data_IF_021350845359
#
_entry.id   IF_021350845359
#
_cell.length_a   1.000
_cell.length_b   1.000
_cell.length_c   1.000
_cell.angle_alpha   90.00
_cell.angle_beta   90.00
_cell.angle_gamma   90.00
#
_symmetry.space_group_name_H-M   'P 1'
#
loop_
_entity.id
_entity.type
_entity.pdbx_description
1 polymer ?
#
# COMPACT_ATOMS: atom_id res chain seq x y z
N UNK A 1 -6.89 -12.85 -15.15
CA UNK A 1 -5.77 -12.35 -14.30
C UNK A 1 -4.76 -12.87 -13.74
N UNK A 2 -4.42 -14.43 -13.69
CA UNK A 2 -3.19 -14.59 -13.33
C UNK A 2 -2.89 -15.20 -14.58
N UNK A 3 -2.82 -15.34 -16.00
CA UNK A 3 -1.63 -15.20 -16.88
C UNK A 3 -0.74 -13.45 -16.50
N UNK A 4 -1.76 -12.71 -16.72
CA UNK A 4 -0.57 -11.84 -16.41
C UNK A 4 0.03 -11.44 -15.19
N UNK A 5 -0.64 -11.79 -14.34
CA UNK A 5 0.26 -11.52 -12.70
C UNK A 5 1.83 -12.76 -13.06
N UNK A 6 1.67 -13.84 -13.71
CA UNK A 6 2.36 -14.26 -13.92
C UNK A 6 3.54 -13.87 -14.86
N UNK A 7 3.10 -13.10 -15.99
CA UNK A 7 4.08 -11.95 -16.80
C UNK A 7 4.64 -11.21 -15.77
N UNK A 8 4.21 -10.43 -15.17
CA UNK A 8 4.55 -9.24 -14.29
C UNK A 8 5.47 -9.83 -12.80
N UNK A 9 5.35 -11.42 -12.75
CA UNK A 9 6.00 -11.56 -11.59
C UNK A 9 7.12 -11.48 -12.09
N UNK A 10 7.16 -12.70 -13.51
CA UNK A 10 8.49 -13.15 -13.99
C UNK A 10 9.04 -11.81 -14.80
N UNK A 11 8.67 -10.95 -15.14
CA UNK A 11 9.55 -9.65 -15.53
C UNK A 11 10.19 -8.73 -14.59
N UNK A 12 9.17 -8.56 -13.07
CA UNK A 12 9.47 -7.39 -11.97
C UNK A 12 10.34 -7.91 -11.05
N UNK A 13 10.40 -9.02 -10.81
CA UNK A 13 11.24 -9.93 -9.22
C UNK A 13 12.50 -10.14 -9.46
N UNK A 14 12.91 -10.66 -11.01
CA UNK A 14 14.59 -10.60 -11.55
C UNK A 14 15.40 -9.24 -11.18
N UNK A 15 13.86 -7.91 -11.26
CA UNK A 15 14.55 -6.47 -11.16
C UNK A 15 14.76 -6.02 -9.96
N UNK A 16 14.02 -7.13 -8.84
CA UNK A 16 14.07 -6.36 -7.57
C UNK A 16 12.59 -6.06 -7.14
N UNK A 17 11.87 -6.16 -8.06
CA UNK A 17 11.03 -4.76 -7.88
C UNK A 17 9.54 -6.31 -7.37
N UNK A 18 9.12 -5.72 -5.97
CA UNK A 18 8.01 -6.41 -5.71
C UNK A 18 7.02 -6.12 -6.25
N UNK A 19 6.31 -7.41 -6.26
CA UNK A 19 5.02 -7.57 -7.05
C UNK A 19 4.11 -8.13 -6.25
N UNK A 20 2.92 -7.36 -5.81
CA UNK A 20 1.86 -7.55 -4.97
C UNK A 20 0.21 -7.48 -5.81
N UNK A 21 -0.15 -8.87 -5.23
CA UNK A 21 -1.47 -9.14 -6.13
C UNK A 21 -2.50 -8.57 -4.91
N UNK A 22 -3.51 -8.05 -5.42
CA UNK A 22 -4.62 -7.11 -5.04
C UNK A 22 -5.97 -8.09 -5.38
N UNK A 23 -6.38 -8.30 -3.83
CA UNK A 23 -7.74 -9.24 -3.22
C UNK A 23 -7.85 -10.62 -3.71
N UNK A 24 -6.48 -11.13 -4.13
CA UNK A 24 -6.64 -12.38 -4.18
C UNK A 24 -5.49 -13.24 -4.46
N UNK A 25 -5.42 -14.01 -2.86
CA UNK A 25 -4.46 -14.48 -2.37
C UNK A 25 -4.11 -15.69 -3.30
N UNK A 26 -5.11 -16.47 -3.81
CA UNK A 26 -4.97 -17.80 -4.64
C UNK A 26 -4.14 -17.29 -6.03
N UNK A 27 -4.25 -16.26 -6.36
CA UNK A 27 -3.66 -15.99 -7.84
C UNK A 27 -2.35 -15.44 -7.18
N UNK A 28 -2.41 -14.76 -6.02
CA UNK A 28 -0.84 -14.21 -5.49
C UNK A 28 0.52 -15.80 -5.51
N UNK A 29 -0.25 -16.58 -4.86
CA UNK A 29 -0.07 -17.52 -4.42
C UNK A 29 0.36 -18.73 -6.18
N UNK A 30 -0.10 -18.68 -6.59
CA UNK A 30 -0.26 -19.82 -8.17
C UNK A 30 0.59 -18.90 -8.93
N UNK A 31 0.79 -17.16 -9.25
CA UNK A 31 1.47 -16.49 -10.26
C UNK A 31 2.92 -16.22 -9.16
N UNK A 32 3.23 -16.64 -8.45
CA UNK A 32 4.81 -16.49 -7.68
C UNK A 32 4.97 -15.27 -7.41
N UNK A 33 3.91 -14.69 -6.67
CA UNK A 33 3.69 -13.18 -6.67
C UNK A 33 4.64 -13.00 -5.54
N UNK A 34 5.28 -11.48 -5.33
CA UNK A 34 6.12 -11.61 -3.94
C UNK A 34 5.45 -10.77 -2.73
N UNK A 35 3.93 -11.15 -3.20
CA UNK A 35 2.91 -10.86 -1.94
C UNK A 35 1.23 -10.45 -2.55
N UNK A 36 0.41 -10.33 -1.51
CA UNK A 36 -0.79 -9.92 -1.70
C UNK A 36 -0.97 -8.41 -1.22
N UNK A 37 -1.93 -8.19 -1.09
CA UNK A 37 -2.95 -6.80 -0.02
C UNK A 37 -4.26 -7.21 -0.50
N UNK A 38 -5.25 -7.20 0.94
CA UNK A 38 -6.01 -7.68 0.94
C UNK A 38 -6.93 -6.27 1.53
N UNK A 39 -8.43 -5.99 0.99
CA UNK A 39 -9.38 -4.97 2.33
C UNK A 39 -10.38 -5.85 3.07
N UNK A 40 -11.06 -5.19 3.72
CA UNK A 40 -12.19 -5.34 4.73
C UNK A 40 -12.87 -6.42 4.41
N UNK A 41 -13.21 -6.39 3.13
CA UNK A 41 -14.74 -7.42 2.92
C UNK A 41 -13.95 -8.59 1.85
N UNK A 42 -12.96 -8.70 1.86
CA UNK A 42 -11.61 -9.86 1.44
C UNK A 42 -11.44 -10.87 2.39
N UNK A 43 -10.68 -11.90 1.38
CA UNK A 43 -9.99 -13.09 2.77
C UNK A 43 -9.25 -12.41 3.57
N UNK A 44 -9.88 -12.49 4.92
CA UNK A 44 -8.84 -12.38 6.60
C UNK A 44 -7.40 -12.62 6.18
N UNK A 45 -6.93 -11.82 7.02
CA UNK A 45 -5.44 -11.73 7.10
C UNK A 45 -4.74 -13.11 7.42
N UNK A 46 -5.44 -13.99 8.22
CA UNK A 46 -4.87 -15.21 8.93
C UNK A 46 -5.09 -16.42 7.95
N UNK A 47 -6.37 -16.40 6.94
CA UNK A 47 -6.59 -17.37 6.12
C UNK A 47 -5.72 -16.93 4.83
N UNK A 48 -5.42 -15.83 4.55
CA UNK A 48 -5.07 -15.35 3.41
C UNK A 48 -3.36 -15.92 3.99
N UNK A 49 -2.60 -15.88 4.70
CA UNK A 49 -1.38 -16.08 5.58
C UNK A 49 -0.96 -17.67 4.88
N UNK A 50 -2.54 -18.44 5.75
CA UNK A 50 -2.24 -19.77 5.68
C UNK A 50 -2.14 -20.29 3.76
N UNK A 51 -2.74 -19.40 2.95
CA UNK A 51 -2.35 -19.96 1.52
C UNK A 51 -1.14 -19.37 1.15
N UNK A 52 -0.32 -18.25 1.58
CA UNK A 52 0.28 -17.51 1.01
C UNK A 52 1.72 -17.92 1.35
N UNK A 53 1.64 -18.50 2.56
CA UNK A 53 3.30 -18.80 3.26
C UNK A 53 3.80 -17.62 3.56
N UNK A 54 4.71 -17.54 3.27
CA UNK A 54 5.78 -16.74 4.25
C UNK A 54 5.91 -15.11 3.07
N UNK A 55 5.03 -15.06 1.77
CA UNK A 55 5.24 -14.05 1.13
C UNK A 55 3.77 -12.78 2.28
N UNK A 56 4.23 -11.26 1.23
CA UNK A 56 4.35 -10.40 1.79
C UNK A 56 2.67 -9.94 1.86
N UNK A 57 2.06 -9.78 2.73
CA UNK A 57 0.95 -9.46 3.55
C UNK A 57 0.46 -8.06 3.61
N UNK A 58 -0.38 -7.07 2.77
CA UNK A 58 -0.96 -5.46 3.18
C UNK A 58 -2.33 -6.01 3.47
N UNK A 59 -2.88 -5.30 4.69
CA UNK A 59 -4.42 -4.94 4.54
C UNK A 59 -4.52 -3.56 4.46
N UNK A 60 -5.60 -3.26 4.06
CA UNK A 60 -6.62 -1.68 4.04
C UNK A 60 -6.62 -1.79 5.30
N UNK A 61 -7.49 -0.41 5.80
CA UNK A 61 -7.82 0.04 7.13
C UNK A 61 -7.83 1.40 7.07
N UNK A 62 -9.81 1.74 7.45
CA UNK A 62 -10.41 2.51 7.26
C UNK A 62 -10.62 3.79 8.10
N UNK A 63 -10.48 2.82 9.37
CA UNK A 63 -10.29 3.91 10.47
C UNK A 63 -9.51 3.20 12.18
N UNK A 64 -9.40 3.48 13.34
CA UNK A 64 -8.65 3.33 14.05
C UNK A 64 -9.08 1.71 14.51
N UNK A 65 -10.23 1.29 14.67
CA UNK A 65 -10.47 -0.16 15.53
C UNK A 65 -10.28 -1.16 14.06
N UNK A 66 -10.18 -0.81 12.93
CA UNK A 66 -9.64 -2.04 11.78
C UNK A 66 -8.28 -1.96 11.83
N UNK A 67 -7.19 -0.34 12.26
CA UNK A 67 -6.21 -0.38 12.37
C UNK A 67 -5.55 -1.11 13.44
N UNK A 68 -6.09 -1.08 14.52
CA UNK A 68 -5.85 -1.85 16.28
C UNK A 68 -5.56 -3.16 15.70
N UNK A 69 -6.80 -3.93 15.29
CA UNK A 69 -6.93 -5.11 14.45
C UNK A 69 -6.28 -5.79 13.76
N UNK A 70 -5.52 -4.42 12.64
CA UNK A 70 -4.59 -4.91 12.04
C UNK A 70 -2.90 -5.25 12.23
N UNK A 71 -2.64 -4.33 13.63
CA UNK A 71 -1.52 -4.56 13.94
C UNK A 71 -1.60 -5.70 14.87
N UNK A 72 -2.55 -6.58 15.30
CA UNK A 72 -2.59 -7.89 15.76
C UNK A 72 -2.27 -8.85 14.62
N UNK A 73 -2.51 -8.82 13.93
CA UNK A 73 -3.04 -9.73 13.09
C UNK A 73 -1.36 -10.01 12.20
N UNK A 74 -0.89 -11.24 11.51
CA UNK A 74 0.14 -11.50 10.97
C UNK A 74 0.19 -10.55 9.28
N UNK A 75 -0.46 -9.76 9.31
CA UNK A 75 -0.09 -8.25 7.97
C UNK A 75 0.89 -7.94 8.15
N UNK A 76 2.17 -7.47 7.37
CA UNK A 76 3.06 -7.61 6.95
C UNK A 76 3.50 -5.41 6.91
N UNK A 77 2.40 -5.09 6.11
CA UNK A 77 2.64 -3.53 5.89
C UNK A 77 1.01 -3.42 6.23
N UNK A 78 0.50 -2.49 6.90
CA UNK A 78 -1.24 -1.77 7.00
C UNK A 78 -1.16 -0.57 5.84
N UNK A 79 -1.99 -0.87 4.92
CA UNK A 79 -2.90 0.51 4.17
C UNK A 79 -3.43 1.26 5.33
N UNK A 80 -3.63 2.87 4.62
CA UNK A 80 -4.39 3.36 5.79
C UNK A 80 -5.08 4.72 4.85
N UNK A 81 -6.40 4.44 4.88
CA UNK A 81 -6.86 5.50 4.00
C UNK A 81 -8.86 5.27 3.32
N UNK A 82 -8.99 5.94 2.64
CA UNK A 82 -8.46 7.28 1.51
C UNK A 82 -8.10 8.47 2.76
N UNK A 83 -7.09 8.84 2.33
CA UNK A 83 -6.03 9.98 3.00
C UNK A 83 -7.08 11.37 2.43
N UNK A 84 -7.14 11.55 1.63
CA UNK A 84 -8.00 12.15 0.24
C UNK A 84 -9.23 11.78 -0.36
N UNK A 85 -9.93 12.86 -0.89
CA UNK A 85 -10.66 12.93 -1.76
C UNK A 85 -10.76 11.84 -2.77
N UNK A 86 -11.13 10.74 -3.46
CA UNK A 86 -10.58 10.04 -4.42
C UNK A 86 -11.86 9.70 -5.41
N UNK A 87 -11.48 9.12 -6.77
CA UNK A 87 -12.72 8.61 -7.93
C UNK A 87 -12.47 7.31 -8.07
N UNK A 88 -11.05 6.30 -7.29
CA UNK A 88 -10.68 5.44 -8.16
C UNK A 88 -11.33 4.42 -7.61
N UNK A 89 -12.19 4.62 -6.47
CA UNK A 89 -13.22 2.99 -6.34
C UNK A 89 -14.47 3.72 -6.43
N UNK A 90 -15.36 3.08 -6.84
CA UNK A 90 -16.83 3.42 -7.06
C UNK A 90 -17.57 4.00 -5.78
N UNK A 91 -17.23 3.63 -4.76
CA UNK A 91 -17.89 3.51 -3.54
C UNK A 91 -16.75 4.22 -2.41
N UNK A 92 -16.25 5.29 -2.17
CA UNK A 92 -15.07 5.52 -1.71
C UNK A 92 -15.64 4.98 -0.11
N UNK A 93 -14.71 4.50 0.61
CA UNK A 93 -15.17 5.05 2.28
C UNK A 93 -14.64 6.31 2.84
N UNK A 94 -15.50 6.59 3.90
CA UNK A 94 -14.79 8.24 4.65
C UNK A 94 -13.43 8.38 4.68
N UNK A 95 -13.32 10.11 4.18
CA UNK A 95 -11.84 10.96 3.98
C UNK A 95 -11.16 10.28 5.36
N UNK A 96 -10.08 9.83 5.83
CA UNK A 96 -9.63 9.81 7.43
C UNK A 96 -8.25 10.83 7.60
N UNK A 97 -7.78 11.58 6.57
CA UNK A 97 -7.07 12.84 6.74
C UNK A 97 -5.49 12.06 6.95
N UNK A 98 -4.66 12.93 7.16
CA UNK A 98 -3.38 12.82 7.79
C UNK A 98 -3.49 12.52 9.31
N UNK A 99 -4.73 13.11 9.74
CA UNK A 99 -4.71 12.97 11.64
C UNK A 99 -4.74 11.47 11.63
N UNK A 100 -5.44 10.30 11.26
CA UNK A 100 -5.02 9.36 11.92
C UNK A 100 -3.71 8.48 10.90
N UNK A 101 -3.26 8.79 10.06
CA UNK A 101 -1.48 8.82 10.32
C UNK A 101 -0.80 8.72 11.19
N UNK A 102 -1.11 10.15 11.78
CA UNK A 102 -0.26 10.38 12.92
C UNK A 102 -0.87 9.81 14.41
N UNK A 103 -1.74 9.32 14.59
CA UNK A 103 -2.64 8.46 15.72
C UNK A 103 -2.07 7.12 15.77
N UNK A 104 -2.15 6.32 14.74
CA UNK A 104 -1.97 4.96 14.25
C UNK A 104 0.06 4.84 14.81
N UNK A 105 0.66 6.02 13.66
CA UNK A 105 1.66 5.89 13.87
C UNK A 105 2.86 5.42 15.41
N UNK A 106 1.77 6.05 16.37
CA UNK A 106 2.35 5.79 17.70
C UNK A 106 2.25 4.55 18.12
N UNK A 107 1.72 3.38 17.64
CA UNK A 107 0.91 2.62 17.63
C UNK A 107 1.63 1.24 17.38
N UNK A 108 2.54 1.34 16.50
CA UNK A 108 3.25 0.32 15.48
C UNK A 108 4.29 0.74 14.95
N UNK A 109 5.37 -0.43 14.79
CA UNK A 109 6.60 -0.01 14.14
C UNK A 109 6.66 -0.92 12.68
N UNK A 110 5.34 -1.35 12.67
CA UNK A 110 4.57 -2.00 11.00
C UNK A 110 4.65 -0.84 9.80
N UNK A 111 5.47 -1.34 8.64
CA UNK A 111 5.22 -0.05 7.89
C UNK A 111 3.73 0.21 7.62
N UNK A 112 3.38 1.45 7.25
CA UNK A 112 2.36 2.49 7.14
C UNK A 112 2.34 2.98 5.83
N UNK A 113 1.54 2.14 4.71
CA UNK A 113 1.07 2.73 3.56
C UNK A 113 0.00 3.70 3.60
N UNK A 114 0.17 4.83 3.27
CA UNK A 114 -0.94 5.78 3.03
C UNK A 114 -1.74 5.57 1.55
N UNK A 115 -2.48 5.44 1.45
CA UNK A 115 -3.27 5.93 0.31
C UNK A 115 -4.96 6.87 -0.02
N UNK A 116 -5.02 6.78 -1.11
CA UNK A 116 -6.20 7.42 -1.45
C UNK A 116 -6.20 9.17 -1.82
N UNK A 117 -6.20 9.57 -3.21
CA UNK A 117 -6.11 11.08 -3.28
C UNK A 117 -4.97 11.21 -3.21
N UNK A 118 -3.78 10.72 -3.42
CA UNK A 118 -2.70 11.36 -2.97
C UNK A 118 -2.17 11.17 -4.71
N UNK A 119 -1.35 12.38 -4.32
CA UNK A 119 -0.51 13.35 -5.36
C UNK A 119 1.09 13.80 -5.29
N UNK A 120 1.45 14.19 -6.07
CA UNK A 120 2.63 14.36 -6.04
C UNK A 120 2.67 15.68 -5.17
N UNK A 121 1.80 17.01 -4.99
CA UNK A 121 1.97 17.88 -4.40
C UNK A 121 1.79 17.62 -3.03
N UNK A 122 0.99 16.37 -2.26
CA UNK A 122 0.48 16.64 -0.99
C UNK A 122 1.26 15.30 -0.54
N UNK A 123 1.88 14.46 -1.31
CA UNK A 123 2.74 13.25 -0.81
C UNK A 123 3.57 13.77 0.47
N UNK A 124 4.48 14.51 0.06
CA UNK A 124 5.46 15.37 1.50
C UNK A 124 4.77 15.23 2.75
N UNK A 125 3.03 15.61 2.79
CA UNK A 125 2.49 15.80 4.13
C UNK A 125 1.98 14.59 4.33
N UNK A 126 1.94 13.87 3.59
CA UNK A 126 1.87 12.55 4.07
C UNK A 126 2.52 12.18 4.87
N UNK A 127 4.03 11.50 4.03
CA UNK A 127 4.86 11.26 4.90
C UNK A 127 5.65 11.89 6.68
N UNK A 128 5.53 12.87 6.16
CA UNK A 128 5.58 14.03 7.63
C UNK A 128 4.81 13.34 8.47
N UNK A 129 3.41 12.97 8.12
CA UNK A 129 2.50 12.40 9.42
C UNK A 129 2.75 11.39 9.83
N UNK A 130 3.93 10.15 9.02
CA UNK A 130 4.41 9.08 10.22
C UNK A 130 3.94 7.87 9.18
N UNK A 131 3.40 8.15 7.85
CA UNK A 131 3.52 7.22 6.36
C UNK A 131 5.16 7.19 6.22
N UNK A 132 4.99 5.61 5.74
CA UNK A 132 6.71 4.65 5.35
C UNK A 132 6.17 4.80 4.02
N UNK A 133 5.25 5.21 3.38
CA UNK A 133 5.39 4.82 2.24
C UNK A 133 3.64 4.99 1.35
N UNK A 134 3.94 5.61 0.42
CA UNK A 134 2.69 5.85 -0.75
C UNK A 134 2.09 4.70 -1.48
N UNK A 135 0.56 4.38 -1.94
CA UNK A 135 0.20 3.91 -2.89
C UNK A 135 -0.62 5.12 -3.64
N UNK A 136 -0.24 5.08 -5.05
CA UNK A 136 -0.63 6.21 -5.45
C UNK A 136 -0.75 5.23 -7.37
N UNK A 137 -2.16 6.16 -7.65
CA UNK A 137 -2.73 5.06 -9.04
C UNK A 137 -3.15 6.65 -9.97
N UNK A 138 -3.97 7.43 -9.76
CA UNK A 138 -4.54 8.03 -11.01
C UNK A 138 -3.15 9.17 -11.27
N UNK A 139 -2.90 9.82 -10.23
CA UNK A 139 -1.79 10.75 -10.15
C UNK A 139 -0.33 9.98 -11.22
N UNK A 140 -0.29 8.96 -11.08
CA UNK A 140 0.83 8.05 -12.26
C UNK A 140 0.04 8.00 -13.35
N UNK A 141 -1.19 7.16 -13.33
CA UNK A 141 -1.66 6.75 -14.58
C UNK A 141 -1.70 8.14 -15.55
N UNK A 142 -2.35 9.05 -15.47
CA UNK A 142 -2.58 10.21 -16.55
C UNK A 142 -1.45 11.09 -16.04
N UNK A 143 -0.80 11.12 -16.17
CA UNK A 143 0.34 11.56 -16.26
C UNK A 143 0.94 11.70 -17.48
N UNK A 144 1.25 12.68 -18.13
CA UNK A 144 1.46 12.82 -19.48
C UNK A 144 3.16 12.09 -19.52
N UNK A 145 4.31 11.96 -18.54
CA UNK A 145 4.93 11.24 -18.78
C UNK A 145 5.37 10.43 -17.28
N UNK A 146 4.53 8.97 -17.47
CA UNK A 146 4.32 8.27 -16.02
C UNK A 146 5.82 8.17 -15.79
N UNK A 147 6.93 7.41 -16.49
CA UNK A 147 8.25 6.73 -15.62
C UNK A 147 8.43 8.47 -14.59
N UNK A 148 8.58 9.58 -15.39
CA UNK A 148 8.95 11.21 -14.56
C UNK A 148 8.70 11.34 -13.38
N UNK A 149 7.19 10.80 -13.51
CA UNK A 149 5.95 10.93 -12.42
C UNK A 149 6.41 9.99 -11.11
N UNK A 150 6.65 8.54 -11.86
CA UNK A 150 6.70 7.65 -10.92
C UNK A 150 8.70 7.85 -10.34
N UNK A 151 9.23 8.84 -11.02
CA UNK A 151 10.93 9.29 -10.60
C UNK A 151 10.38 9.67 -9.22
N UNK A 152 9.55 10.84 -9.59
CA UNK A 152 9.37 11.74 -8.91
C UNK A 152 8.57 11.35 -7.27
N UNK A 153 7.96 10.86 -7.38
CA UNK A 153 7.80 10.00 -5.88
C UNK A 153 9.24 9.22 -5.16
N UNK A 154 9.72 8.36 -6.27
CA UNK A 154 11.11 8.00 -5.22
C UNK A 154 12.29 8.74 -4.74
N UNK A 155 11.96 9.72 -5.58
CA UNK A 155 12.74 11.15 -5.19
C UNK A 155 12.58 11.78 -3.91
N UNK A 156 11.32 11.69 -3.87
CA UNK A 156 10.31 12.49 -2.71
C UNK A 156 10.47 11.49 -1.36
N UNK A 157 10.07 9.86 -1.51
CA UNK A 157 10.55 9.07 -0.63
C UNK A 157 11.80 8.82 -0.36
N UNK A 158 12.70 9.03 -0.59
CA UNK A 158 13.76 9.07 -0.46
C UNK A 158 14.97 9.65 0.34
N UNK A 159 13.95 10.67 -0.08
CA UNK A 159 14.72 12.33 0.47
C UNK A 159 14.19 12.41 2.34
N UNK A 160 13.09 12.33 2.40
CA UNK A 160 12.14 11.89 3.47
C UNK A 160 12.65 10.66 4.52
N UNK A 161 13.44 9.55 4.00
CA UNK A 161 14.12 8.53 4.80
C UNK A 161 15.36 9.10 5.25
N UNK A 162 16.30 10.30 4.64
CA UNK A 162 17.05 10.22 4.95
C UNK A 162 17.19 11.17 5.91
N UNK A 163 16.31 12.19 6.10
CA UNK A 163 15.78 13.28 6.79
C UNK A 163 15.09 12.81 8.37
N UNK A 164 14.67 11.86 8.03
CA UNK A 164 14.55 10.55 9.46
C UNK A 164 15.63 9.91 10.35
N UNK A 165 16.58 9.74 9.88
CA UNK A 165 17.68 9.24 10.13
C UNK A 165 18.34 10.23 10.52
N UNK A 166 18.61 11.31 10.71
CA UNK A 166 19.24 12.33 11.18
C UNK A 166 19.51 13.18 12.12
#
# INVERSE_FOLDING_TARGET
>A
MLKVSRQLASMLQPQGITFIVNDRPDVAAIAEASGVHVGQDDLGVEATRSLVGEKIIGISTHNLEQFEKAIESSADYIAVGPIFATSSKENPDPVVGTELIRDVRRLTDKPIVAIGGIKLENAAEVIAAGADSVAVISDILTAPDRAKRAKQYLELLGEAQQGMSA
#
